data_IF_197137352024
#
_entry.id   IF_197137352024
#
_cell.length_a   1.000
_cell.length_b   1.000
_cell.length_c   1.000
_cell.angle_alpha   90.00
_cell.angle_beta   90.00
_cell.angle_gamma   90.00
#
_symmetry.space_group_name_H-M   'P 1'
#
loop_
_entity.id
_entity.type
_entity.pdbx_description
1 polymer ?
#
# COMPACT_ATOMS: atom_id res chain seq x y z
N UNK A 1 6.15 -12.11 -12.01
CA UNK A 1 5.49 -10.27 -12.02
C UNK A 1 6.77 -9.63 -11.14
N UNK A 2 7.42 -9.15 -11.72
CA UNK A 2 8.18 -7.94 -10.32
C UNK A 2 7.46 -7.62 -9.43
N UNK A 3 8.11 -7.93 -8.16
CA UNK A 3 6.94 -7.44 -6.96
C UNK A 3 7.17 -5.69 -6.95
N UNK A 4 6.26 -4.85 -6.77
CA UNK A 4 6.12 -3.98 -6.65
C UNK A 4 7.39 -2.82 -6.22
N UNK A 5 8.05 -2.52 -6.44
CA UNK A 5 9.33 -1.42 -6.06
C UNK A 5 9.40 -1.54 -4.13
N UNK A 6 10.19 -1.30 -3.94
CA UNK A 6 10.02 -1.52 -2.05
C UNK A 6 9.07 0.22 -1.83
N UNK A 7 9.97 1.19 -2.68
CA UNK A 7 10.03 2.58 -2.98
C UNK A 7 8.62 2.54 -2.79
N UNK A 8 7.58 2.35 -4.08
CA UNK A 8 5.84 1.88 -3.80
C UNK A 8 5.31 1.60 -2.78
N UNK A 9 5.58 0.04 -2.23
CA UNK A 9 5.16 -0.30 -0.89
C UNK A 9 5.37 0.37 0.26
N UNK A 10 6.17 1.15 0.56
CA UNK A 10 6.60 2.20 1.78
C UNK A 10 5.93 3.33 2.00
N UNK A 11 5.77 3.82 0.33
CA UNK A 11 5.05 4.93 0.08
C UNK A 11 3.39 4.72 0.28
N UNK A 12 2.84 3.52 0.17
CA UNK A 12 1.39 2.86 0.08
C UNK A 12 1.09 2.52 1.57
N UNK A 13 2.22 2.22 2.02
CA UNK A 13 2.32 2.33 3.72
C UNK A 13 2.70 3.32 4.91
N UNK A 14 3.21 4.00 4.30
CA UNK A 14 2.80 5.21 4.98
C UNK A 14 2.20 6.63 4.84
N UNK A 15 1.48 5.98 3.81
CA UNK A 15 -0.09 6.88 3.81
C UNK A 15 -1.23 6.40 4.42
N UNK A 16 -1.11 4.70 4.71
CA UNK A 16 -1.91 3.93 5.73
C UNK A 16 -2.02 4.44 6.92
N UNK A 17 -0.58 4.54 7.23
CA UNK A 17 -0.49 5.41 8.62
C UNK A 17 -0.68 6.27 9.02
N UNK A 18 -0.41 7.54 8.06
CA UNK A 18 -1.40 8.95 7.73
C UNK A 18 -2.78 9.22 8.02
N UNK A 19 -3.67 7.81 7.41
CA UNK A 19 -5.06 7.75 7.61
C UNK A 19 -5.07 7.32 9.06
N UNK A 20 -4.98 6.14 9.58
CA UNK A 20 -4.68 5.98 11.04
C UNK A 20 -4.40 6.93 11.87
N UNK A 21 -3.87 7.87 11.81
CA UNK A 21 -3.16 8.87 12.38
C UNK A 21 -4.45 9.85 12.08
N UNK A 22 -5.02 10.07 11.13
CA UNK A 22 -6.06 11.22 11.07
C UNK A 22 -7.43 10.55 11.70
N UNK A 23 -7.73 9.52 11.64
CA UNK A 23 -8.62 9.08 12.35
C UNK A 23 -8.54 8.91 13.71
N UNK A 24 -7.74 8.63 14.44
CA UNK A 24 -7.07 9.02 16.01
C UNK A 24 -7.59 10.10 16.27
N UNK A 25 -6.97 11.01 15.57
CA UNK A 25 -7.08 12.15 15.96
C UNK A 25 -8.41 13.13 16.12
N UNK A 26 -9.22 12.82 15.09
CA UNK A 26 -10.84 12.73 14.79
C UNK A 26 -11.35 12.58 15.67
N UNK A 27 -11.18 11.32 15.93
CA UNK A 27 -12.04 10.32 16.87
C UNK A 27 -11.49 11.31 18.44
N UNK A 28 -10.44 11.96 18.49
CA UNK A 28 -10.41 12.96 19.55
C UNK A 28 -10.45 13.70 19.92
N UNK A 29 -11.02 14.10 19.00
CA UNK A 29 -12.48 15.28 18.35
C UNK A 29 -10.78 16.90 18.09
N UNK A 30 -10.05 16.33 17.62
CA UNK A 30 -9.52 17.68 16.86
C UNK A 30 -9.98 18.13 15.61
N UNK A 31 -9.75 19.21 14.89
CA UNK A 31 -10.04 19.58 13.96
C UNK A 31 -9.19 19.02 12.89
N UNK A 32 -9.64 19.01 11.46
CA UNK A 32 -8.82 18.50 10.68
C UNK A 32 -8.12 18.99 10.07
N UNK A 33 -8.23 20.52 10.16
CA UNK A 33 -6.91 21.50 9.37
C UNK A 33 -6.10 21.40 10.61
N UNK A 34 -4.71 21.40 9.79
CA UNK A 34 -3.70 21.12 10.74
C UNK A 34 -3.21 19.83 10.88
N UNK A 35 -4.00 18.62 10.84
CA UNK A 35 -3.52 16.95 11.03
C UNK A 35 -2.54 16.90 10.13
N UNK A 36 -2.25 17.59 9.01
CA UNK A 36 -0.98 17.22 7.49
C UNK A 36 0.04 17.89 8.15
N UNK A 37 0.33 18.72 9.10
CA UNK A 37 1.01 19.27 9.62
C UNK A 37 2.12 18.77 10.72
N UNK A 38 0.83 18.42 11.98
CA UNK A 38 0.77 17.69 13.34
C UNK A 38 1.72 15.98 13.02
N UNK A 39 1.18 15.63 11.72
CA UNK A 39 2.03 14.48 11.02
C UNK A 39 3.22 14.53 10.53
N UNK A 40 3.24 15.83 9.74
CA UNK A 40 4.57 15.62 9.73
C UNK A 40 5.67 16.01 10.51
N UNK A 41 4.89 16.93 11.05
CA UNK A 41 5.63 16.86 12.79
C UNK A 41 6.37 15.82 13.51
N UNK A 42 5.36 14.97 13.96
CA UNK A 42 5.66 13.98 14.51
C UNK A 42 6.52 13.06 13.66
N UNK A 43 6.94 12.70 12.56
CA UNK A 43 7.76 12.15 11.50
C UNK A 43 8.93 13.14 11.77
N UNK A 44 9.14 14.56 12.12
CA UNK A 44 10.49 15.24 12.50
C UNK A 44 10.77 15.22 10.81
N UNK A 45 9.87 15.83 9.92
CA UNK A 45 9.93 16.17 7.87
C UNK A 45 9.01 17.12 8.22
N UNK A 46 9.45 18.03 7.21
CA UNK A 46 8.54 19.27 6.85
C UNK A 46 7.52 19.09 5.97
N UNK A 47 6.71 19.84 6.24
CA UNK A 47 5.26 20.12 5.39
C UNK A 47 5.60 19.66 4.17
N UNK A 48 6.51 20.41 3.64
CA UNK A 48 6.54 20.32 1.97
C UNK A 48 7.26 19.10 1.45
N UNK A 49 7.83 18.22 2.11
CA UNK A 49 8.45 17.13 2.17
C UNK A 49 7.27 15.82 2.19
N UNK A 50 6.33 16.40 3.18
CA UNK A 50 5.50 15.35 3.30
C UNK A 50 4.35 15.11 2.19
N UNK A 51 4.09 16.38 1.30
CA UNK A 51 3.19 16.66 0.57
C UNK A 51 4.09 16.39 -0.75
N UNK A 52 4.88 15.95 -0.59
CA UNK A 52 6.09 15.51 -2.29
C UNK A 52 5.41 13.94 -1.83
N UNK A 53 5.75 12.98 -0.49
CA UNK A 53 5.54 12.17 -0.07
C UNK A 53 4.23 11.72 -0.44
N UNK A 54 3.31 12.85 -0.55
CA UNK A 54 1.77 12.23 -0.91
C UNK A 54 1.36 12.41 -2.61
N UNK A 55 2.23 12.83 -2.93
CA UNK A 55 2.40 13.57 -4.59
C UNK A 55 3.49 11.96 -5.35
N UNK A 56 4.28 11.88 -4.82
CA UNK A 56 4.67 11.16 -5.57
C UNK A 56 6.30 10.97 -5.51
N UNK A 57 6.46 11.15 -4.17
CA UNK A 57 8.47 11.18 -3.34
C UNK A 57 8.67 9.63 -3.05
N UNK A 58 9.75 9.27 -3.60
CA UNK A 58 9.56 7.17 -3.30
C UNK A 58 10.73 7.68 -1.93
N UNK A 59 10.48 6.39 -1.34
CA UNK A 59 10.98 6.39 0.07
C UNK A 59 12.12 5.64 0.26
N UNK A 60 13.08 6.08 0.54
CA UNK A 60 14.20 5.42 0.63
C UNK A 60 14.58 4.19 1.64
N UNK A 61 15.23 4.28 2.56
CA UNK A 61 15.62 3.32 3.26
C UNK A 61 15.63 3.80 5.05
N UNK A 62 16.07 4.87 4.73
CA UNK A 62 16.46 5.95 5.84
C UNK A 62 15.32 6.32 6.26
N UNK A 63 14.70 7.13 5.54
CA UNK A 63 13.75 7.52 5.77
C UNK A 63 12.31 6.91 6.27
N UNK A 64 12.31 5.28 5.68
CA UNK A 64 11.10 4.23 6.33
C UNK A 64 12.03 4.29 7.37
N UNK A 65 12.73 3.79 7.93
CA UNK A 65 13.39 3.49 9.44
C UNK A 65 12.99 4.38 10.59
N UNK A 66 13.35 6.09 10.04
CA UNK A 66 12.73 7.44 10.61
C UNK A 66 11.23 6.84 10.81
N UNK A 67 10.49 7.21 9.61
CA UNK A 67 9.22 6.88 10.13
C UNK A 67 8.54 5.74 10.88
N UNK A 68 9.36 4.47 10.80
CA UNK A 68 8.97 3.40 11.28
C UNK A 68 8.75 3.62 13.05
N UNK A 69 10.17 4.00 13.34
CA UNK A 69 10.45 5.10 14.73
C UNK A 69 9.65 5.74 15.22
N UNK A 70 9.32 6.58 14.25
CA UNK A 70 8.32 7.81 14.72
C UNK A 70 6.68 7.42 15.21
N UNK A 71 6.59 6.68 14.37
CA UNK A 71 5.22 5.97 13.93
C UNK A 71 4.85 4.87 14.91
N UNK A 72 6.20 4.66 15.73
CA UNK A 72 5.97 3.22 17.11
C UNK A 72 5.40 1.78 16.72
N UNK A 73 6.15 1.74 15.33
CA UNK A 73 5.77 0.41 14.40
C UNK A 73 6.82 -0.75 14.51
N UNK A 74 6.62 -1.80 14.26
CA UNK A 74 7.98 -2.43 14.23
C UNK A 74 9.33 -2.21 12.39
N UNK A 75 10.17 -2.90 12.94
CA UNK A 75 10.91 -2.30 11.91
C UNK A 75 10.86 -3.21 10.81
N UNK A 76 11.01 -2.76 9.54
CA UNK A 76 10.07 -3.67 8.41
C UNK A 76 8.39 -3.52 7.85
N UNK A 77 8.32 -3.02 9.17
CA UNK A 77 6.31 -2.30 8.68
C UNK A 77 6.89 -1.77 7.46
N UNK A 78 6.86 -1.07 7.22
CA UNK A 78 7.04 -0.67 5.68
C UNK A 78 7.70 -1.16 4.60
N UNK A 79 8.20 -2.18 4.61
CA UNK A 79 8.48 -3.39 3.34
C UNK A 79 7.41 -4.15 3.15
N UNK A 80 6.29 -4.20 4.37
CA UNK A 80 5.73 -5.49 4.21
C UNK A 80 4.48 -5.11 3.50
N UNK A 81 4.31 -6.03 2.25
CA UNK A 81 3.14 -5.79 1.79
C UNK A 81 2.28 -5.94 2.99
N UNK A 82 1.14 -4.81 3.42
CA UNK A 82 0.06 -4.93 3.86
C UNK A 82 -1.37 -4.51 3.14
N UNK A 83 -2.35 -5.87 3.39
CA UNK A 83 -3.61 -5.81 2.65
C UNK A 83 -4.07 -4.35 3.23
N UNK A 84 -3.86 -3.29 2.53
CA UNK A 84 -4.28 -2.10 2.81
C UNK A 84 -5.74 -2.28 2.29
N UNK A 85 -6.83 -2.19 3.01
CA UNK A 85 -8.29 -2.04 2.81
C UNK A 85 -8.85 -0.99 2.08
N UNK A 86 -7.73 -0.01 1.80
CA UNK A 86 -7.88 1.10 1.06
C UNK A 86 -7.40 1.80 0.10
N UNK A 87 -7.39 1.64 -1.51
CA UNK A 87 -6.87 1.93 -2.35
C UNK A 87 -6.40 3.86 -2.35
N UNK A 88 -4.47 4.27 -3.05
CA UNK A 88 -4.83 5.19 -2.82
C UNK A 88 -5.37 6.06 -3.94
N UNK A 89 -5.75 6.89 -3.78
CA UNK A 89 -6.81 8.17 -4.95
C UNK A 89 -6.47 8.20 -6.17
N UNK A 90 -4.67 7.90 -6.78
CA UNK A 90 -4.77 6.87 -7.93
C UNK A 90 -5.00 5.94 -8.19
N UNK A 91 -4.90 5.11 -7.33
CA UNK A 91 -5.70 3.42 -7.70
C UNK A 91 -7.62 4.21 -7.36
N UNK A 92 -7.90 4.59 -7.07
CA UNK A 92 -9.63 4.63 -6.94
C UNK A 92 -9.69 5.22 -8.28
N UNK A 93 -8.61 6.59 -8.66
CA UNK A 93 -9.51 6.82 -9.85
C UNK A 93 -9.19 5.85 -11.39
N UNK A 94 -8.05 4.73 -11.15
CA UNK A 94 -7.65 3.57 -12.02
C UNK A 94 -8.76 2.56 -11.86
N UNK A 95 -9.31 2.45 -10.78
CA UNK A 95 -11.24 1.36 -10.30
C UNK A 95 -12.44 2.48 -11.14
N UNK A 96 -11.79 3.78 -10.97
CA UNK A 96 -12.87 4.56 -11.60
C UNK A 96 -13.14 4.02 -12.75
N UNK A 97 -12.12 4.08 -13.85
CA UNK A 97 -11.87 4.40 -15.16
C UNK A 97 -12.14 2.88 -15.22
N UNK A 98 -11.76 1.94 -14.98
CA UNK A 98 -12.01 0.84 -15.31
C UNK A 98 -13.52 -0.15 -15.03
N UNK A 99 -13.94 0.60 -13.67
CA UNK A 99 -15.21 0.96 -13.95
C UNK A 99 -16.33 0.70 -15.21
N UNK A 100 -15.96 2.26 -15.33
CA UNK A 100 -16.75 2.93 -16.12
C UNK A 100 -16.52 1.93 -17.87
N UNK A 101 -15.39 1.78 -17.68
CA UNK A 101 -14.79 1.15 -19.18
C UNK A 101 -15.57 -0.33 -19.12
N UNK A 102 -15.58 -1.17 -18.07
CA UNK A 102 -15.97 -2.32 -17.80
C UNK A 102 -17.54 -2.10 -18.12
N UNK A 103 -18.12 -1.66 -17.72
CA UNK A 103 -19.44 -1.26 -17.82
C UNK A 103 -19.91 -0.75 -19.63
N UNK A 104 -19.61 0.06 -20.04
CA UNK A 104 -19.40 0.37 -21.72
C UNK A 104 -19.08 -0.50 -22.57
N UNK A 105 -17.96 -1.92 -22.45
CA UNK A 105 -17.44 -2.93 -23.00
C UNK A 105 -18.71 -3.88 -23.38
N UNK A 106 -18.67 -4.12 -24.75
CA UNK A 106 -19.43 -5.41 -25.36
C UNK A 106 -18.93 -6.63 -24.74
N UNK A 107 -19.54 -7.76 -24.92
CA UNK A 107 -19.40 -9.35 -24.63
C UNK A 107 -17.90 -9.73 -25.19
N UNK A 108 -17.14 -9.12 -26.25
CA UNK A 108 -15.98 -9.37 -26.52
C UNK A 108 -15.21 -8.51 -25.97
N UNK A 109 -14.99 -6.99 -25.84
CA UNK A 109 -14.18 -6.53 -24.87
C UNK A 109 -14.13 -6.46 -23.46
N UNK A 110 -15.22 -7.48 -22.74
CA UNK A 110 -15.59 -8.03 -21.30
C UNK A 110 -14.70 -9.31 -21.40
N UNK A 111 -14.62 -9.95 -22.21
CA UNK A 111 -14.06 -11.22 -23.08
C UNK A 111 -11.95 -10.99 -22.52
N UNK A 112 -11.99 -10.06 -23.85
CA UNK A 112 -10.44 -9.27 -23.44
C UNK A 112 -9.97 -9.14 -21.96
N UNK A 113 -10.42 -8.55 -21.59
CA UNK A 113 -10.29 -7.66 -20.10
C UNK A 113 -9.83 -8.72 -19.28
N UNK A 114 -11.09 -9.62 -19.25
CA UNK A 114 -10.73 -11.20 -18.46
C UNK A 114 -9.46 -11.73 -18.76
N UNK A 115 -9.24 -11.50 -19.77
CA UNK A 115 -8.34 -12.46 -20.51
C UNK A 115 -6.88 -12.11 -20.34
N UNK A 116 -6.79 -10.42 -20.46
CA UNK A 116 -5.49 -9.77 -19.95
C UNK A 116 -5.36 -9.94 -18.25
N UNK A 117 -6.35 -9.96 -17.93
CA UNK A 117 -6.19 -10.25 -16.20
C UNK A 117 -5.88 -11.77 -15.89
N UNK A 118 -6.38 -12.81 -16.41
CA UNK A 118 -6.21 -14.05 -16.17
C UNK A 118 -4.86 -14.36 -16.16
N UNK A 119 -4.01 -13.92 -17.60
CA UNK A 119 -2.93 -14.25 -17.63
C UNK A 119 -1.82 -13.73 -16.64
N UNK A 120 -1.75 -12.44 -16.52
CA UNK A 120 -1.30 -11.55 -15.11
C UNK A 120 -1.46 -12.33 -13.72
N UNK A 121 -2.90 -13.11 -13.66
CA UNK A 121 -3.28 -13.49 -12.18
C UNK A 121 -2.27 -15.17 -12.06
N UNK A 122 -2.70 -15.73 -13.16
CA UNK A 122 -1.54 -17.00 -12.99
C UNK A 122 -0.51 -17.10 -12.25
N UNK A 123 0.28 -16.18 -12.45
CA UNK A 123 1.59 -16.57 -11.39
C UNK A 123 1.83 -16.75 -10.39
N UNK A 124 0.34 -15.93 -9.39
CA UNK A 124 0.03 -15.63 -8.31
C UNK A 124 -0.57 -16.70 -7.47
N UNK A 125 -1.21 -17.29 -7.87
CA UNK A 125 -1.75 -18.89 -7.07
C UNK A 125 -0.78 -20.25 -7.22
N UNK A 126 0.10 -19.71 -7.99
CA UNK A 126 1.41 -21.06 -7.99
C UNK A 126 2.32 -20.62 -6.56
N UNK A 127 1.99 -19.17 -6.11
CA UNK A 127 3.17 -19.20 -5.63
C UNK A 127 2.68 -19.61 -3.73
N UNK A 128 1.70 -19.11 -3.35
CA UNK A 128 0.70 -19.52 -2.43
C UNK A 128 0.39 -21.24 -2.48
N UNK A 129 0.78 -21.76 -3.19
CA UNK A 129 0.29 -23.38 -3.41
C UNK A 129 1.52 -24.42 -3.16
N UNK A 130 2.81 -23.81 -2.21
CA UNK A 130 4.14 -24.47 -1.82
C UNK A 130 3.73 -24.91 -0.84
N UNK A 131 3.11 -26.13 -0.55
CA UNK A 131 3.03 -26.93 0.82
C UNK A 131 4.24 -27.15 1.52
N UNK A 132 4.40 -26.03 2.65
CA UNK A 132 5.32 -26.11 3.49
C UNK A 132 5.80 -27.52 3.80
N UNK A 133 7.26 -27.38 4.04
CA UNK A 133 8.11 -28.41 5.11
C UNK A 133 7.47 -29.69 5.31
N UNK A 134 8.32 -30.91 5.22
CA UNK A 134 8.46 -31.88 5.60
C UNK A 134 9.61 -32.02 6.47
N UNK A 135 8.40 -32.65 7.54
CA UNK A 135 9.13 -32.53 9.04
C UNK A 135 9.96 -33.37 9.47
N UNK A 136 10.95 -33.24 10.41
CA UNK A 136 12.41 -33.99 9.99
C UNK A 136 11.77 -35.53 10.69
N UNK A 137 12.03 -36.58 9.81
CA UNK A 137 12.29 -37.64 10.26
C UNK A 137 13.38 -38.22 11.67
N UNK A 138 13.15 -38.10 12.45
CA UNK A 138 14.27 -38.77 13.70
C UNK A 138 13.91 -39.92 13.57
N UNK A 139 14.32 -41.13 13.07
CA UNK A 139 14.63 -42.34 13.52
C UNK A 139 15.98 -42.65 14.07
N UNK A 140 16.24 -43.52 14.70
CA UNK A 140 16.87 -43.92 15.99
C UNK A 140 18.06 -45.21 15.23
#
# INVERSE_FOLDING_TARGET
>A
MTPPPLTVIRRTNVLALHRLFLEKEIAAGKPAKGLDQAFAASLEISPSMWSQIKSSRPIGDTLARQIERHARVDVGWLDAEHATQHPDPAEERFLALAREAWRRANAKGKRDMRLWAAERAAPLQQAVAAPGGEPPETEK
#
